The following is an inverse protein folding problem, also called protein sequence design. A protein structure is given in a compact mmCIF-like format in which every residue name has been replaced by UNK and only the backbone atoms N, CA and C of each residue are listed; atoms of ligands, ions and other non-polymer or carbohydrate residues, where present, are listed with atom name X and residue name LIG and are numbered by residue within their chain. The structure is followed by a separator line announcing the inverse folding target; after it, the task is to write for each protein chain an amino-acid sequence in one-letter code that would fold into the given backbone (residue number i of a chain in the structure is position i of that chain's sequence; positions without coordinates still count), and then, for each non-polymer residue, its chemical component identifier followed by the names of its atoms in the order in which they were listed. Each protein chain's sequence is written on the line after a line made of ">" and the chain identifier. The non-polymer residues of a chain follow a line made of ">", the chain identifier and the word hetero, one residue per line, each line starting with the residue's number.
data_IF_712386263717
#
_entry.id   IF_712386263717
#
_cell.length_a   1.000
_cell.length_b   1.000
_cell.length_c   1.000
_cell.angle_alpha   90.00
_cell.angle_beta   90.00
_cell.angle_gamma   90.00
#
_symmetry.space_group_name_H-M   'P 1'
#
loop_
_entity.id
_entity.type
_entity.pdbx_description
1 polymer ?
#
# COMPACT_ATOMS: atom_id res chain seq x y z
N UNK A 1 23.40 11.44 -5.72
CA UNK A 1 21.66 10.83 -6.13
C UNK A 1 20.84 12.07 -5.62
N UNK A 2 20.11 12.72 -5.93
CA UNK A 2 19.03 13.63 -5.22
C UNK A 2 18.41 13.55 -4.19
N UNK A 3 18.37 13.94 -3.35
CA UNK A 3 17.87 13.50 -1.67
C UNK A 3 16.67 13.18 -1.93
N UNK A 4 15.77 13.74 -2.63
CA UNK A 4 14.43 13.57 -3.19
C UNK A 4 14.68 11.88 -3.40
N UNK A 5 15.30 11.58 -4.45
CA UNK A 5 15.44 10.01 -5.01
C UNK A 5 15.72 9.51 -4.47
N UNK A 6 17.05 9.23 -3.41
CA UNK A 6 16.99 8.70 -2.17
C UNK A 6 16.05 7.91 -1.58
N UNK A 7 14.90 9.24 -1.28
CA UNK A 7 14.11 8.81 0.21
C UNK A 7 12.85 8.25 -0.69
N UNK A 8 12.33 8.28 -2.26
CA UNK A 8 11.03 7.27 -3.17
C UNK A 8 12.03 6.13 -2.97
N UNK A 9 13.54 5.60 -3.05
CA UNK A 9 13.98 4.65 -3.23
C UNK A 9 13.68 3.57 -2.15
N UNK A 10 14.17 4.48 -0.85
CA UNK A 10 13.91 3.63 0.32
C UNK A 10 12.35 3.50 0.48
N UNK A 11 11.70 4.24 0.14
CA UNK A 11 10.02 4.28 0.47
C UNK A 11 9.50 2.66 -0.41
N UNK A 12 10.01 2.53 -1.86
CA UNK A 12 9.73 1.68 -2.55
C UNK A 12 10.41 0.22 -1.94
N UNK A 13 11.26 0.67 -1.29
CA UNK A 13 12.34 -0.44 -0.50
C UNK A 13 11.46 -1.44 0.66
N UNK A 14 10.51 -0.09 1.17
CA UNK A 14 9.62 -0.36 2.17
C UNK A 14 8.69 -1.41 1.66
N UNK A 15 8.11 -0.70 0.61
CA UNK A 15 6.71 -1.74 -0.58
C UNK A 15 7.44 -3.14 -0.11
N UNK A 16 8.54 -3.37 -1.40
CA UNK A 16 9.11 -4.34 -1.52
C UNK A 16 9.37 -5.26 -0.33
N UNK A 17 9.55 -4.65 0.84
CA UNK A 17 9.94 -5.32 2.39
C UNK A 17 8.92 -5.88 2.69
N UNK A 18 7.27 -5.20 2.28
CA UNK A 18 6.30 -5.59 3.08
C UNK A 18 5.90 -6.86 2.28
N UNK A 19 5.62 -7.22 0.75
CA UNK A 19 5.73 -8.26 0.13
C UNK A 19 6.68 -9.34 0.20
N UNK A 20 7.99 -9.14 0.58
CA UNK A 20 8.93 -10.15 1.41
C UNK A 20 8.22 -10.79 2.70
N UNK A 21 7.59 -10.11 3.12
CA UNK A 21 7.12 -10.41 4.16
C UNK A 21 5.83 -10.98 4.65
N UNK A 22 4.99 -10.62 3.39
CA UNK A 22 4.02 -11.54 3.24
C UNK A 22 4.41 -12.70 2.87
N UNK A 23 4.77 -13.24 2.25
CA UNK A 23 5.86 -14.82 2.13
C UNK A 23 5.89 -15.59 3.41
N UNK A 24 6.16 -14.93 4.47
CA UNK A 24 7.10 -15.75 5.57
C UNK A 24 5.58 -15.42 6.79
N UNK A 25 5.03 -14.06 6.77
CA UNK A 25 4.15 -13.70 8.09
C UNK A 25 2.92 -14.33 7.41
N UNK A 26 1.87 -15.55 8.43
CA UNK A 26 0.86 -16.20 7.25
C UNK A 26 -0.54 -15.49 7.91
N UNK A 27 -0.31 -15.09 9.06
CA UNK A 27 -1.28 -14.35 10.00
C UNK A 27 -1.37 -12.73 9.07
N UNK A 28 -2.68 -12.97 8.60
CA UNK A 28 -3.46 -11.42 7.96
C UNK A 28 -3.43 -10.35 8.95
N UNK A 29 -3.86 -10.60 10.23
CA UNK A 29 -3.58 -9.47 11.12
C UNK A 29 -2.18 -8.80 11.40
N UNK A 30 -1.11 -10.08 11.82
CA UNK A 30 -0.15 -9.83 12.38
C UNK A 30 0.79 -8.88 10.67
N UNK A 31 0.16 -9.33 9.42
CA UNK A 31 0.87 -8.72 8.52
C UNK A 31 0.05 -7.35 8.12
N UNK A 32 -0.93 -6.65 8.31
CA UNK A 32 -1.79 -5.84 8.40
C UNK A 32 -1.36 -4.79 9.49
N UNK A 33 -0.81 -5.02 10.31
CA UNK A 33 -0.06 -4.08 11.42
C UNK A 33 1.34 -3.29 11.03
N UNK A 34 1.72 -4.92 10.41
CA UNK A 34 3.43 -4.29 10.05
C UNK A 34 3.03 -3.50 8.35
N UNK A 35 2.23 -3.66 7.91
CA UNK A 35 2.11 -2.68 6.00
C UNK A 35 1.68 -1.21 7.27
N UNK A 36 0.29 -1.17 8.22
CA UNK A 36 0.47 -0.05 9.22
C UNK A 36 1.50 0.40 9.77
N UNK A 37 2.52 -0.12 10.44
CA UNK A 37 3.89 0.38 10.75
C UNK A 37 4.47 0.78 9.74
N UNK A 38 4.58 0.07 8.28
CA UNK A 38 5.65 0.49 7.12
C UNK A 38 5.49 1.53 6.40
N UNK A 39 3.76 2.14 6.27
CA UNK A 39 3.36 3.50 5.74
C UNK A 39 3.63 4.23 6.49
N UNK A 40 3.12 4.25 8.08
CA UNK A 40 3.61 5.23 9.29
C UNK A 40 5.27 5.50 9.37
N UNK A 41 6.12 4.98 8.67
CA UNK A 41 7.48 4.96 8.69
C UNK A 41 7.75 5.93 7.51
N UNK A 42 7.08 4.86 6.58
CA UNK A 42 7.09 6.25 5.13
C UNK A 42 7.08 7.49 5.19
N UNK A 43 5.72 7.68 5.70
CA UNK A 43 4.83 9.09 6.48
C UNK A 43 5.73 9.71 6.93
N UNK A 44 6.12 9.28 7.91
CA UNK A 44 7.33 9.87 9.01
C UNK A 44 8.41 10.59 8.19
N UNK A 45 9.08 10.42 7.32
CA UNK A 45 10.38 10.22 6.42
C UNK A 45 10.03 11.17 5.73
N UNK A 46 8.98 11.41 4.68
CA UNK A 46 8.22 12.22 3.70
C UNK A 46 7.13 13.18 3.46
N UNK A 47 6.30 13.32 5.03
CA UNK A 47 4.99 13.80 4.65
C UNK A 47 4.98 15.19 3.78
N UNK A 48 3.86 14.68 2.79
CA UNK A 48 3.76 15.95 1.95
C UNK A 48 2.04 16.32 2.74
N UNK A 49 1.22 17.80 2.30
CA UNK A 49 0.23 18.00 2.47
C UNK A 49 -0.81 17.29 1.80
N UNK A 50 -2.11 16.88 2.07
CA UNK A 50 -3.07 15.93 2.16
C UNK A 50 -2.91 14.76 1.31
N UNK A 51 -1.59 13.97 2.06
CA UNK A 51 -1.16 12.68 1.59
C UNK A 51 -2.34 11.72 2.04
N UNK A 52 -2.81 12.24 3.71
CA UNK A 52 -3.93 11.31 4.16
C UNK A 52 -5.04 11.03 3.11
N UNK A 53 -5.42 11.97 2.28
CA UNK A 53 -6.45 11.98 1.34
C UNK A 53 -6.23 10.89 0.22
N UNK A 54 -5.01 10.87 -0.15
CA UNK A 54 -4.17 10.37 -1.19
C UNK A 54 -4.46 9.03 -0.83
N UNK A 55 -3.98 8.31 0.54
CA UNK A 55 -3.76 7.09 0.97
C UNK A 55 -5.21 7.19 1.10
N UNK A 56 -6.48 7.91 1.72
CA UNK A 56 -7.81 6.79 2.16
C UNK A 56 -8.16 6.98 0.60
N UNK A 57 -8.41 7.93 -0.06
CA UNK A 57 -8.71 7.37 -1.71
C UNK A 57 -8.27 6.47 -2.35
N UNK A 58 -7.07 5.91 -2.45
CA UNK A 58 -6.28 4.49 -2.73
C UNK A 58 -7.04 3.56 -1.93
N UNK A 59 -7.41 3.60 -0.63
CA UNK A 59 -7.58 2.27 -0.39
C UNK A 59 -8.93 2.61 -0.45
N UNK A 60 -9.82 3.64 -0.66
CA UNK A 60 -11.32 2.75 -1.03
C UNK A 60 -11.33 2.22 -2.45
N UNK A 61 -10.82 3.22 -3.75
CA UNK A 61 -10.37 2.31 -4.64
C UNK A 61 -10.13 1.61 -4.50
N UNK A 62 -8.85 0.89 -4.29
CA UNK A 62 -8.17 -0.55 -3.77
C UNK A 62 -9.10 -1.33 -3.44
N UNK A 63 -9.85 -1.20 -2.32
CA UNK A 63 -11.05 -2.01 -1.84
C UNK A 63 -12.07 -2.73 -2.94
N UNK A 64 -12.74 -1.46 -3.06
CA UNK A 64 -13.95 -1.34 -4.51
C UNK A 64 -13.42 -2.14 -5.33
N UNK A 65 -12.32 -2.23 -5.61
CA UNK A 65 -11.54 -2.95 -7.17
C UNK A 65 -10.94 -3.81 -6.62
N UNK A 66 -10.67 -4.51 -5.58
CA UNK A 66 -10.46 -6.19 -5.20
C UNK A 66 -11.89 -6.74 -4.93
N UNK A 67 -12.78 -6.26 -4.27
CA UNK A 67 -13.94 -6.63 -3.74
C UNK A 67 -14.73 -7.16 -5.45
N UNK A 68 -14.48 -6.12 -6.01
CA UNK A 68 -15.71 -6.35 -7.35
C UNK A 68 -14.94 -7.12 -8.23
N UNK A 69 -13.19 -7.08 -8.34
CA UNK A 69 -13.11 -8.18 -9.24
C UNK A 69 -12.61 -9.84 -8.85
N UNK A 70 -12.73 -9.56 -7.70
CA UNK A 70 -12.41 -10.72 -6.03
C UNK A 70 -13.54 -11.59 -6.51
N UNK A 71 -14.63 -11.00 -5.77
CA UNK A 71 -15.74 -12.03 -5.02
C UNK A 71 -16.65 -11.79 -6.74
N UNK A 72 -17.04 -10.69 -7.61
CA UNK A 72 -17.77 -10.71 -9.03
C UNK A 72 -17.46 -11.47 -10.27
N UNK A 73 -16.05 -11.45 -10.50
CA UNK A 73 -15.37 -12.15 -11.75
C UNK A 73 -14.37 -12.55 -11.56
N UNK A 74 -14.37 -13.31 -10.07
CA UNK A 74 -13.33 -14.23 -9.64
C UNK A 74 -11.71 -14.52 -10.11
N UNK A 75 -11.32 -12.98 -10.11
CA UNK A 75 -10.25 -12.60 -11.91
C UNK A 75 -9.28 -13.28 -10.22
N UNK A 76 -9.49 -12.80 -8.64
CA UNK A 76 -7.94 -13.35 -8.05
C UNK A 76 -8.70 -13.68 -6.45
N UNK A 77 -8.42 -14.98 -5.71
CA UNK A 77 -8.85 -15.64 -4.26
C UNK A 77 -7.92 -15.50 -3.63
N UNK A 78 -8.12 -15.03 -2.46
CA UNK A 78 -7.21 -14.96 -0.90
C UNK A 78 -8.23 -16.10 -0.39
N UNK A 79 -7.16 -16.75 0.25
CA UNK A 79 -7.30 -17.82 1.35
C UNK A 79 -7.23 -17.20 2.57
N UNK A 80 -8.29 -17.39 3.22
CA UNK A 80 -8.72 -16.97 4.74
C UNK A 80 -8.83 -14.86 4.88
N UNK A 81 -9.80 -14.65 3.76
CA UNK A 81 -9.47 -12.89 3.87
C UNK A 81 -10.76 -12.68 4.37
N UNK A 82 -10.63 -11.64 5.59
CA UNK A 82 -11.27 -10.84 6.43
C UNK A 82 -12.01 -10.00 6.09
N UNK A 83 -11.66 -8.51 4.70
CA UNK A 83 -12.45 -7.66 4.41
C UNK A 83 -13.37 -8.21 3.32
N UNK A 84 -14.75 -8.85 3.40
CA UNK A 84 -15.37 -9.20 2.23
C UNK A 84 -14.99 -10.06 0.99
N UNK A 85 -13.80 -11.37 1.84
CA UNK A 85 -12.65 -11.88 0.86
C UNK A 85 -11.77 -11.33 0.12
N UNK A 86 -11.62 -10.19 0.80
CA UNK A 86 -10.20 -9.36 0.36
C UNK A 86 -9.90 -9.02 1.65
N UNK A 87 -8.15 -9.21 1.62
CA UNK A 87 -6.91 -8.89 3.04
C UNK A 87 -7.10 -7.16 3.16
N UNK A 88 -7.54 -7.39 4.50
CA UNK A 88 -7.50 -5.74 5.40
C UNK A 88 -6.11 -5.36 4.71
N UNK A 89 -4.74 -5.83 4.69
CA UNK A 89 -3.61 -5.28 4.31
C UNK A 89 -3.72 -4.52 2.99
N UNK A 90 -4.76 -5.22 2.24
CA UNK A 90 -4.43 -5.27 0.25
C UNK A 90 -4.66 -3.73 0.17
N UNK A 91 -5.97 -3.13 0.92
CA UNK A 91 -6.27 -1.87 0.79
C UNK A 91 -5.78 -0.50 1.23
N UNK A 92 -4.80 -1.34 2.38
CA UNK A 92 -3.72 -0.50 2.82
C UNK A 92 -2.75 -0.03 2.04
N UNK A 93 -2.12 -1.19 1.21
CA UNK A 93 -1.17 -1.27 0.50
C UNK A 93 -1.12 -0.36 -0.94
N UNK A 94 -2.88 -0.38 -1.68
CA UNK A 94 -3.34 0.47 -2.40
C UNK A 94 -3.17 1.64 -2.12
N UNK A 95 -3.61 2.59 -1.12
CA UNK A 95 -3.90 3.80 -0.22
C UNK A 95 -2.08 4.18 -0.58
N UNK A 96 -1.15 3.70 0.17
CA UNK A 96 0.09 3.62 -0.14
C UNK A 96 1.05 3.86 -1.14
N UNK A 97 0.41 2.76 -2.39
CA UNK A 97 0.45 3.14 -3.48
C UNK A 97 0.26 4.58 -4.19
N UNK A 98 -0.57 4.83 -4.37
CA UNK A 98 -1.29 6.29 -4.55
C UNK A 98 -0.63 7.31 -3.89
N UNK A 99 -0.05 6.87 -2.78
CA UNK A 99 0.71 8.43 -2.04
C UNK A 99 2.24 8.07 -3.00
N UNK A 100 2.78 6.87 -3.31
CA UNK A 100 4.31 6.15 -4.16
C UNK A 100 3.82 6.90 -5.40
N UNK A 101 3.00 6.90 -5.84
CA UNK A 101 2.80 7.23 -7.52
C UNK A 101 2.82 8.54 -7.79
N UNK A 102 2.25 9.70 -6.52
CA UNK A 102 2.25 10.75 -6.63
C UNK A 102 3.63 11.44 -6.33
N UNK A 103 4.17 10.95 -5.41
CA UNK A 103 5.65 11.18 -5.15
C UNK A 103 6.67 10.86 -6.08
N UNK A 104 6.58 9.78 -7.16
CA UNK A 104 7.23 9.48 -7.83
C UNK A 104 7.02 10.65 -9.09
N UNK A 105 5.43 10.72 -9.18
CA UNK A 105 5.22 11.70 -10.20
C UNK A 105 5.76 12.97 -9.79
N UNK A 106 5.87 13.33 -9.38
CA UNK A 106 6.35 14.86 -9.01
C UNK A 106 8.00 14.62 -9.11
N UNK A 107 9.07 13.93 -9.24
CA UNK A 107 9.70 13.43 -9.93
C UNK A 107 10.16 13.38 -11.63
N UNK A 108 9.36 12.54 -11.88
CA UNK A 108 9.18 12.46 -13.38
C UNK A 108 8.29 13.59 -14.35
N UNK A 109 7.09 13.64 -13.63
CA UNK A 109 6.92 14.68 -14.36
C UNK A 109 6.48 16.41 -13.59
N UNK A 110 7.42 17.38 -13.97
CA UNK A 110 7.29 18.73 -13.51
C UNK A 110 6.06 19.35 -13.33
#
# INVERSE_FOLDING_TARGET
>A
MNKNIKKILIQLGLLILAFVLLGIVRNEYVFTVIVIFLIGVSLKMDYHKNEWALLLLGFVLGFFIEVIMGLFYRFQHWDNASLLGVPIWLPLVWGYAFVLIRRVGALIVK
#
